data_IF_406611800686
#
_entry.id   IF_406611800686
#
_cell.length_a   1.000
_cell.length_b   1.000
_cell.length_c   1.000
_cell.angle_alpha   90.00
_cell.angle_beta   90.00
_cell.angle_gamma   90.00
#
_symmetry.space_group_name_H-M   'P 1'
#
loop_
_entity.id
_entity.type
_entity.pdbx_description
1 polymer ?
#
# COMPACT_ATOMS: atom_id res chain seq x y z
N UNK A 1 28.62 65.12 -42.72
CA UNK A 1 27.22 66.32 -42.45
C UNK A 1 26.45 65.12 -41.61
N UNK A 2 25.87 65.68 -40.27
CA UNK A 2 25.11 64.95 -39.34
C UNK A 2 25.06 63.40 -38.82
N UNK A 3 25.76 63.06 -37.68
CA UNK A 3 25.09 63.30 -36.07
C UNK A 3 23.37 62.78 -36.49
N UNK A 4 22.80 62.23 -35.26
CA UNK A 4 23.49 61.20 -33.77
C UNK A 4 22.17 61.13 -33.26
N UNK A 5 22.18 60.10 -32.95
CA UNK A 5 20.75 60.11 -30.92
C UNK A 5 19.66 59.69 -31.42
N UNK A 6 18.90 58.71 -31.75
CA UNK A 6 18.17 58.42 -30.08
C UNK A 6 17.43 59.22 -29.52
N UNK A 7 15.93 58.50 -29.81
CA UNK A 7 15.13 58.13 -28.37
C UNK A 7 13.16 57.81 -28.60
N UNK A 8 12.89 57.42 -28.26
CA UNK A 8 11.97 56.93 -27.69
C UNK A 8 10.75 56.29 -28.29
N UNK A 9 10.36 54.77 -28.00
CA UNK A 9 9.51 54.27 -27.39
C UNK A 9 7.96 54.77 -27.32
N UNK A 10 6.66 54.27 -27.25
CA UNK A 10 6.15 53.40 -27.59
C UNK A 10 4.32 53.28 -27.67
N UNK A 11 3.38 52.29 -27.64
CA UNK A 11 3.24 51.07 -27.92
C UNK A 11 2.63 50.44 -28.58
N UNK A 12 2.43 48.88 -28.48
CA UNK A 12 1.49 48.33 -29.10
C UNK A 12 0.31 48.30 -30.19
N UNK A 13 0.93 47.58 -31.48
CA UNK A 13 0.26 46.95 -32.43
C UNK A 13 0.63 45.37 -32.81
N UNK A 14 0.30 44.47 -31.53
CA UNK A 14 1.08 43.02 -31.90
C UNK A 14 0.10 42.50 -32.55
N UNK A 15 0.20 42.09 -33.91
CA UNK A 15 0.58 41.05 -34.45
C UNK A 15 0.61 40.65 -35.97
N UNK A 16 2.27 40.35 -36.58
CA UNK A 16 2.67 39.92 -37.72
C UNK A 16 2.40 38.38 -37.67
N UNK A 17 2.04 38.39 -39.04
CA UNK A 17 2.33 37.32 -40.21
C UNK A 17 1.82 35.90 -39.70
N UNK A 18 0.37 34.95 -40.62
CA UNK A 18 0.78 33.74 -41.12
C UNK A 18 1.44 32.68 -40.95
N UNK A 19 0.15 31.60 -40.55
CA UNK A 19 0.60 29.96 -41.17
C UNK A 19 0.35 29.22 -40.57
N UNK A 20 -1.03 28.55 -40.48
CA UNK A 20 -1.23 27.06 -41.01
C UNK A 20 -2.68 26.86 -40.86
N UNK A 21 -3.21 26.18 -41.73
CA UNK A 21 -4.55 25.39 -42.18
C UNK A 21 -6.03 24.94 -41.28
N UNK A 22 -7.19 25.04 -41.82
CA UNK A 22 -7.95 25.05 -40.56
C UNK A 22 -8.33 23.94 -40.26
N UNK A 23 -8.95 23.34 -38.91
CA UNK A 23 -10.17 22.49 -38.54
C UNK A 23 -10.52 21.29 -39.65
N UNK A 24 -10.21 19.61 -39.56
CA UNK A 24 -11.15 18.98 -38.03
C UNK A 24 -10.00 18.11 -37.12
N UNK A 25 -9.78 17.83 -36.04
CA UNK A 25 -9.59 16.57 -35.48
C UNK A 25 -10.30 16.68 -34.09
N UNK A 26 -11.45 15.86 -33.65
CA UNK A 26 -12.32 15.99 -32.68
C UNK A 26 -11.45 15.79 -31.38
N UNK A 27 -11.42 16.68 -30.37
CA UNK A 27 -10.66 16.60 -29.04
C UNK A 27 -11.12 15.21 -28.47
N UNK A 28 -10.48 14.20 -28.64
CA UNK A 28 -10.61 13.09 -28.26
C UNK A 28 -10.80 13.39 -26.54
N UNK A 29 -12.24 13.35 -25.74
CA UNK A 29 -12.61 13.41 -24.40
C UNK A 29 -11.80 12.67 -23.25
N UNK A 30 -10.74 13.38 -22.65
CA UNK A 30 -10.15 13.49 -21.47
C UNK A 30 -11.09 12.70 -20.54
N UNK A 31 -11.84 11.98 -20.43
CA UNK A 31 -12.24 11.25 -19.49
C UNK A 31 -11.29 11.19 -18.39
N UNK A 32 -11.39 12.22 -17.34
CA UNK A 32 -10.88 12.31 -15.90
C UNK A 32 -11.66 11.07 -15.35
N UNK A 33 -10.83 9.91 -14.60
CA UNK A 33 -11.18 8.63 -14.48
C UNK A 33 -10.82 9.20 -12.88
N UNK A 34 -11.31 10.47 -12.12
CA UNK A 34 -11.05 10.53 -10.66
C UNK A 34 -12.03 10.10 -9.86
N UNK A 35 -11.92 8.79 -9.65
CA UNK A 35 -12.54 7.50 -9.02
C UNK A 35 -12.15 7.84 -7.43
N UNK A 36 -12.63 8.94 -6.94
CA UNK A 36 -12.38 9.57 -5.49
C UNK A 36 -11.28 7.88 -5.15
N UNK A 37 -10.16 7.47 -4.81
CA UNK A 37 -9.64 6.64 -4.13
C UNK A 37 -9.58 7.47 -2.53
N UNK A 38 -10.54 7.19 -1.94
CA UNK A 38 -10.35 7.59 -0.58
C UNK A 38 -9.51 6.19 0.29
N UNK A 39 -8.48 6.17 -0.35
CA UNK A 39 -7.20 4.93 -0.11
C UNK A 39 -6.52 5.69 1.11
N UNK A 40 -7.39 4.55 2.82
CA UNK A 40 -6.65 4.77 3.96
C UNK A 40 -5.41 4.50 3.64
N UNK A 41 -4.53 5.68 4.13
CA UNK A 41 -3.12 5.22 4.62
C UNK A 41 -2.89 5.56 5.57
N UNK A 42 -2.46 4.03 6.57
CA UNK A 42 -1.89 3.75 8.03
C UNK A 42 -1.24 5.25 8.52
N UNK A 43 -1.50 5.19 9.72
CA UNK A 43 -0.71 6.17 10.16
C UNK A 43 1.11 6.38 10.36
N UNK A 44 1.06 4.70 11.08
CA UNK A 44 2.38 3.87 10.84
C UNK A 44 2.82 3.63 10.08
N UNK A 45 1.79 3.88 8.59
CA UNK A 45 3.12 3.57 7.21
C UNK A 45 3.46 4.99 6.64
N UNK A 46 2.64 6.00 7.28
CA UNK A 46 2.94 7.25 6.80
C UNK A 46 4.59 7.77 8.02
N UNK A 47 4.45 7.67 8.99
CA UNK A 47 5.32 7.38 9.97
C UNK A 47 6.68 7.01 9.58
N UNK A 48 6.61 5.57 8.96
CA UNK A 48 7.70 4.49 8.31
C UNK A 48 8.73 5.68 6.90
N UNK A 49 7.57 6.11 6.33
CA UNK A 49 8.27 6.74 5.43
C UNK A 49 9.13 8.03 6.10
N UNK A 50 8.35 9.10 6.17
CA UNK A 50 8.56 10.07 6.67
C UNK A 50 9.90 10.61 7.38
N UNK A 51 9.41 9.34 8.99
CA UNK A 51 10.81 9.48 10.03
C UNK A 51 11.69 8.26 10.29
N UNK A 52 10.89 7.14 9.93
CA UNK A 52 12.12 6.06 10.25
C UNK A 52 13.01 5.85 9.13
N UNK A 53 12.82 6.24 7.76
CA UNK A 53 14.03 5.58 6.72
C UNK A 53 14.77 6.49 6.43
N UNK A 54 14.55 8.00 6.92
CA UNK A 54 15.55 8.92 7.27
C UNK A 54 16.61 8.88 8.50
N UNK A 55 15.61 7.84 9.20
CA UNK A 55 16.53 7.49 10.49
C UNK A 55 17.46 6.38 10.72
N UNK A 56 16.80 5.71 9.94
CA UNK A 56 17.47 4.07 9.45
C UNK A 56 18.79 4.37 8.57
N UNK A 57 18.74 5.59 7.07
CA UNK A 57 19.69 5.66 6.01
C UNK A 57 20.82 6.49 7.40
N UNK A 58 20.71 7.67 7.91
CA UNK A 58 21.76 8.22 8.98
C UNK A 58 22.62 7.52 10.17
N UNK A 59 21.76 6.16 10.25
CA UNK A 59 22.62 5.12 11.35
C UNK A 59 23.14 4.07 10.95
N UNK A 60 22.93 3.61 9.91
CA UNK A 60 23.70 2.44 8.93
C UNK A 60 24.56 3.16 7.76
N UNK A 61 24.08 4.20 7.43
CA UNK A 61 24.51 4.50 6.32
C UNK A 61 24.68 3.57 4.93
N UNK A 62 23.36 3.26 4.40
CA UNK A 62 22.74 3.15 3.26
C UNK A 62 23.49 3.63 1.90
N UNK A 63 23.63 3.13 0.94
CA UNK A 63 23.81 3.52 -0.26
C UNK A 63 22.67 3.89 -1.15
N UNK A 64 21.43 3.06 -1.10
CA UNK A 64 20.23 2.96 -1.54
C UNK A 64 19.38 3.21 -0.19
N UNK A 65 17.91 4.13 -1.09
CA UNK A 65 17.19 3.63 0.06
C UNK A 65 16.59 2.56 -0.14
N UNK A 66 16.11 1.83 -0.96
CA UNK A 66 15.58 0.86 -1.21
C UNK A 66 16.39 -0.50 -0.10
N UNK A 67 18.03 -0.33 0.58
CA UNK A 67 18.01 -1.16 1.36
C UNK A 67 17.68 -1.19 3.08
N UNK A 68 16.73 0.06 3.26
CA UNK A 68 16.13 0.29 4.58
C UNK A 68 15.01 -0.73 4.70
N UNK A 69 15.59 -1.64 5.72
CA UNK A 69 14.55 -2.95 6.37
C UNK A 69 12.89 -2.33 6.36
N UNK A 70 12.19 -3.16 5.94
CA UNK A 70 10.81 -2.94 5.42
C UNK A 70 10.18 -4.36 6.30
N UNK A 71 8.65 -4.16 7.11
CA UNK A 71 7.95 -4.87 7.23
C UNK A 71 7.25 -5.61 5.85
N UNK A 72 7.53 -7.31 5.86
CA UNK A 72 6.34 -7.60 4.76
C UNK A 72 5.17 -8.34 4.88
N UNK A 73 5.03 -8.62 6.44
CA UNK A 73 3.81 -9.47 6.41
C UNK A 73 3.78 -9.74 8.54
N UNK A 74 2.49 -9.08 8.63
CA UNK A 74 2.33 -9.85 10.27
C UNK A 74 1.36 -11.10 10.46
N UNK A 75 1.62 -12.60 11.03
CA UNK A 75 0.76 -13.30 10.84
C UNK A 75 0.58 -13.66 12.26
N UNK A 76 -0.81 -13.07 12.61
CA UNK A 76 -1.25 -13.18 13.77
C UNK A 76 -1.93 -15.03 13.70
N UNK A 77 -1.47 -15.66 15.03
CA UNK A 77 -1.89 -17.67 14.54
C UNK A 77 -2.43 -17.80 16.22
N UNK A 78 -3.27 -18.23 16.24
CA UNK A 78 -3.71 -18.69 18.09
C UNK A 78 -3.87 -19.87 17.62
N UNK A 79 -3.47 -20.92 18.81
CA UNK A 79 -3.19 -22.48 18.91
C UNK A 79 -4.53 -22.84 19.45
N UNK A 80 -5.46 -23.70 19.39
CA UNK A 80 -6.81 -24.25 20.02
C UNK A 80 -6.79 -25.68 20.32
N UNK A 81 -6.05 -25.56 21.75
CA UNK A 81 -5.75 -26.87 22.28
C UNK A 81 -6.26 -27.51 22.27
N UNK A 82 -7.57 -27.35 22.45
CA UNK A 82 -8.96 -28.43 22.85
C UNK A 82 -9.82 -28.32 21.38
N UNK A 83 -8.99 -27.70 20.39
CA UNK A 83 -9.79 -28.16 18.62
C UNK A 83 -10.25 -29.60 18.42
N UNK A 84 -9.35 -30.33 19.15
CA UNK A 84 -9.77 -31.64 18.89
C UNK A 84 -11.29 -32.16 19.29
N UNK A 85 -11.23 -31.73 20.02
CA UNK A 85 -12.66 -32.51 21.15
C UNK A 85 -14.08 -31.45 20.85
N UNK A 86 -13.54 -30.29 20.92
CA UNK A 86 -14.64 -29.07 20.63
C UNK A 86 -14.60 -28.35 19.24
N UNK A 87 -14.95 -28.68 18.31
CA UNK A 87 -15.17 -28.23 16.81
C UNK A 87 -16.09 -26.67 16.99
N UNK A 88 -16.81 -26.32 18.17
CA UNK A 88 -17.43 -25.23 18.51
C UNK A 88 -16.35 -23.56 18.46
N UNK A 89 -15.36 -24.31 19.86
CA UNK A 89 -14.60 -23.52 20.10
C UNK A 89 -13.44 -22.88 18.97
N UNK A 90 -12.75 -23.66 18.10
CA UNK A 90 -12.31 -23.51 16.76
C UNK A 90 -13.45 -22.51 15.62
N UNK A 91 -14.70 -22.71 15.97
CA UNK A 91 -15.28 -21.80 15.34
C UNK A 91 -15.56 -20.08 16.02
N UNK A 92 -15.50 -19.90 17.44
CA UNK A 92 -15.65 -18.97 17.65
C UNK A 92 -14.05 -18.38 17.81
N UNK A 93 -12.69 -19.17 17.38
CA UNK A 93 -11.48 -18.29 17.44
C UNK A 93 -11.71 -18.17 15.88
N UNK A 94 -11.89 -18.75 15.00
CA UNK A 94 -12.27 -17.90 13.41
C UNK A 94 -12.61 -16.77 13.82
N UNK A 95 -14.20 -17.02 14.09
CA UNK A 95 -15.06 -15.59 14.34
C UNK A 95 -14.17 -14.40 15.06
N UNK A 96 -13.66 -15.04 15.77
CA UNK A 96 -13.03 -13.75 17.10
C UNK A 96 -11.37 -13.03 16.14
N UNK A 97 -10.71 -13.83 15.49
CA UNK A 97 -9.84 -13.72 14.69
C UNK A 97 -10.22 -12.31 13.61
N UNK A 98 -11.14 -13.41 13.05
CA UNK A 98 -11.97 -12.53 11.67
C UNK A 98 -12.46 -11.22 12.14
N UNK A 99 -13.06 -10.83 13.06
CA UNK A 99 -13.38 -9.53 13.99
C UNK A 99 -12.12 -8.94 14.27
N UNK A 100 -11.15 -9.20 14.32
CA UNK A 100 -10.01 -8.21 14.65
C UNK A 100 -8.99 -8.38 14.09
N UNK A 101 -9.15 -9.19 12.35
CA UNK A 101 -8.21 -8.67 11.61
C UNK A 101 -8.63 -8.10 10.78
N UNK A 102 -10.12 -7.99 10.31
CA UNK A 102 -10.69 -7.63 9.22
C UNK A 102 -10.41 -8.80 8.11
N UNK A 103 -10.09 -9.85 8.28
CA UNK A 103 -10.08 -10.57 7.30
C UNK A 103 -9.82 -12.03 7.72
N UNK A 104 -10.50 -12.66 6.80
CA UNK A 104 -11.43 -14.43 7.49
C UNK A 104 -9.96 -15.28 7.64
N UNK A 105 -10.18 -15.54 8.46
CA UNK A 105 -8.94 -17.10 9.53
C UNK A 105 -8.90 -18.05 8.41
N UNK A 106 -7.94 -18.41 8.56
CA UNK A 106 -7.83 -19.93 7.89
C UNK A 106 -7.60 -20.91 9.25
N UNK A 107 -8.07 -22.02 9.07
CA UNK A 107 -7.83 -23.29 9.78
C UNK A 107 -6.30 -23.77 9.78
N UNK A 108 -5.79 -24.04 10.76
CA UNK A 108 -4.53 -24.99 10.31
C UNK A 108 -4.40 -26.24 10.74
N UNK A 109 -4.07 -27.06 10.08
CA UNK A 109 -4.31 -28.49 9.80
C UNK A 109 -2.93 -29.00 10.57
N UNK A 110 -2.74 -30.15 11.09
CA UNK A 110 -1.58 -30.97 11.76
C UNK A 110 -1.47 -31.89 10.58
N UNK A 111 -0.10 -31.76 9.91
CA UNK A 111 0.80 -31.94 9.01
C UNK A 111 1.43 -33.57 9.49
N UNK A 112 1.67 -33.65 10.26
CA UNK A 112 2.70 -34.72 11.40
C UNK A 112 1.58 -35.13 12.09
N UNK A 113 1.51 -37.07 12.77
CA UNK A 113 0.96 -37.38 13.61
C UNK A 113 1.86 -37.13 15.05
N UNK A 114 1.82 -37.09 16.34
CA UNK A 114 2.16 -36.73 17.27
C UNK A 114 1.59 -37.42 18.50
N UNK A 115 1.86 -38.22 19.24
CA UNK A 115 0.97 -39.57 20.16
C UNK A 115 1.04 -38.75 21.40
N UNK A 116 2.00 -37.50 21.84
CA UNK A 116 1.87 -36.98 23.38
C UNK A 116 0.61 -36.25 22.86
N UNK A 117 0.09 -35.32 22.05
CA UNK A 117 -0.81 -34.52 21.83
C UNK A 117 -2.22 -35.39 21.57
N UNK A 118 -2.58 -36.45 21.27
CA UNK A 118 -2.99 -37.35 20.52
C UNK A 118 -3.90 -37.03 19.59
N UNK A 119 -2.28 -36.05 18.85
CA UNK A 119 -3.16 -35.65 17.44
C UNK A 119 -2.20 -36.16 16.21
N UNK A 120 -3.54 -36.52 15.00
CA UNK A 120 -3.39 -37.08 14.29
C UNK A 120 -3.36 -36.12 12.89
N UNK A 121 -2.77 -36.44 11.74
CA UNK A 121 -2.05 -35.45 10.86
C UNK A 121 -3.91 -35.46 9.96
N UNK A 122 -4.46 -33.90 9.61
CA UNK A 122 -5.43 -33.52 8.82
C UNK A 122 -6.54 -33.03 10.02
N UNK A 123 -6.23 -33.45 11.49
CA UNK A 123 -6.94 -32.69 12.49
C UNK A 123 -6.15 -31.01 12.45
N UNK A 124 -7.44 -30.32 12.75
CA UNK A 124 -7.68 -29.06 13.26
C UNK A 124 -6.83 -28.40 14.62
N UNK A 125 -5.57 -27.58 14.45
CA UNK A 125 -4.85 -27.09 15.86
C UNK A 125 -5.17 -26.32 16.01
N UNK A 126 -5.63 -24.62 15.57
CA UNK A 126 -5.47 -24.19 15.06
C UNK A 126 -6.03 -22.85 13.87
N UNK A 127 -6.04 -21.55 14.29
CA UNK A 127 -5.99 -20.87 13.86
C UNK A 127 -5.20 -19.56 12.88
N UNK A 128 -5.35 -18.95 11.80
CA UNK A 128 -4.32 -17.91 11.43
C UNK A 128 -4.79 -16.88 10.40
N UNK A 129 -4.46 -15.86 10.55
CA UNK A 129 -4.63 -14.88 9.50
C UNK A 129 -3.19 -14.11 8.78
N UNK A 130 -3.16 -14.06 7.64
CA UNK A 130 -2.02 -13.23 7.61
C UNK A 130 -2.28 -11.60 7.06
N UNK A 131 -2.13 -10.87 7.56
CA UNK A 131 -2.08 -9.30 6.73
C UNK A 131 -0.70 -8.73 6.29
N UNK A 132 -0.73 -8.19 5.27
CA UNK A 132 0.11 -7.08 4.26
C UNK A 132 -0.83 -5.75 4.01
N UNK A 133 0.60 -5.10 3.34
CA UNK A 133 0.15 -4.31 2.96
C UNK A 133 -0.75 -3.13 3.90
N UNK A 134 -1.57 -1.95 3.31
CA UNK A 134 -2.60 -1.44 4.35
C UNK A 134 -3.46 -2.01 5.32
N UNK A 135 -3.63 -3.37 5.10
CA UNK A 135 -4.21 -4.33 6.64
C UNK A 135 -3.39 -4.76 7.56
N UNK A 136 -1.95 -4.48 7.42
CA UNK A 136 -0.64 -4.74 8.39
C UNK A 136 -0.23 -3.67 9.14
N UNK A 137 -0.36 -2.58 8.81
CA UNK A 137 0.09 -0.94 9.51
C UNK A 137 -1.20 -0.23 10.10
#
# INVERSE_FOLDING_TARGET
MAEEKNKKLTPSQKKKIKGKSPTTKKPVAKKNNDRQKNGYVPALKKYYKDVIIGSLTKKFNYSTVMECPRIVKIILNMGVGDAKVNAKSIKSAVNELTAISGQKAIITKAKTDISNFKIRRGFPVGTKVTLRANRMY
#
